data_IF_683416529260
#
_entry.id   IF_683416529260
#
_cell.length_a   1.000
_cell.length_b   1.000
_cell.length_c   1.000
_cell.angle_alpha   90.00
_cell.angle_beta   90.00
_cell.angle_gamma   90.00
#
_symmetry.space_group_name_H-M   'P 1'
#
loop_
_entity.id
_entity.type
_entity.pdbx_description
1 polymer ?
#
# COMPACT_ATOMS: atom_id res chain seq x y z
N UNK A 1 -5.83 -7.02 -17.76
CA UNK A 1 -5.45 -8.63 -17.26
C UNK A 1 -4.28 -7.72 -16.35
N UNK A 2 -3.93 -8.88 -15.31
CA UNK A 2 -3.29 -8.83 -14.24
C UNK A 2 -1.87 -9.35 -14.52
N UNK A 3 -0.57 -8.50 -14.17
CA UNK A 3 0.38 -8.38 -15.07
C UNK A 3 0.83 -9.88 -13.82
N UNK A 4 1.80 -11.08 -14.91
CA UNK A 4 2.44 -11.84 -14.18
C UNK A 4 3.94 -11.32 -13.77
N UNK A 5 4.63 -12.07 -12.98
CA UNK A 5 6.49 -11.90 -12.82
C UNK A 5 6.97 -11.64 -13.92
N UNK A 6 6.86 -12.39 -14.95
CA UNK A 6 7.12 -11.88 -16.36
C UNK A 6 6.98 -10.59 -16.82
N UNK A 7 6.22 -9.97 -17.22
CA UNK A 7 5.89 -9.00 -17.45
C UNK A 7 6.18 -7.59 -16.53
N UNK A 8 6.46 -7.92 -15.26
CA UNK A 8 6.80 -6.96 -13.98
C UNK A 8 8.29 -6.94 -14.09
N UNK A 9 9.07 -7.89 -15.10
CA UNK A 9 10.49 -8.24 -14.77
C UNK A 9 10.46 -7.18 -16.18
N UNK A 10 10.04 -6.82 -17.05
CA UNK A 10 10.05 -5.60 -17.70
C UNK A 10 9.57 -4.43 -17.55
N UNK A 11 8.40 -4.29 -17.20
CA UNK A 11 7.86 -2.98 -16.88
C UNK A 11 8.11 -2.60 -15.24
N UNK A 12 8.59 -3.46 -14.34
CA UNK A 12 8.49 -3.10 -13.19
C UNK A 12 9.20 -1.88 -12.73
N UNK A 13 10.48 -1.43 -13.05
CA UNK A 13 11.07 -0.40 -13.04
C UNK A 13 10.74 1.35 -12.87
N UNK A 14 9.68 0.72 -14.05
CA UNK A 14 8.70 2.04 -14.62
C UNK A 14 7.56 2.02 -13.34
N UNK A 15 7.06 1.22 -12.86
CA UNK A 15 6.20 1.21 -12.04
C UNK A 15 6.44 1.16 -10.28
N UNK A 16 7.20 0.60 -10.04
CA UNK A 16 8.11 0.38 -8.81
C UNK A 16 9.25 1.15 -8.76
N UNK A 17 9.62 2.02 -7.75
CA UNK A 17 10.60 2.58 -7.68
C UNK A 17 11.13 2.33 -5.85
N UNK A 18 12.31 1.98 -5.48
CA UNK A 18 13.08 1.22 -6.04
C UNK A 18 12.55 -0.23 -6.28
N UNK A 19 12.83 -0.85 -7.27
CA UNK A 19 12.38 -2.15 -7.49
C UNK A 19 13.42 -3.23 -7.70
N UNK A 20 12.85 -4.52 -6.94
CA UNK A 20 14.18 -5.57 -6.60
C UNK A 20 13.16 -6.36 -7.12
N UNK A 21 14.00 -7.35 -8.01
CA UNK A 21 12.98 -8.55 -8.85
C UNK A 21 12.91 -9.44 -7.86
N UNK A 22 14.27 -9.58 -6.93
CA UNK A 22 13.57 -11.00 -5.60
C UNK A 22 12.16 -10.71 -4.96
N UNK A 23 11.79 -9.63 -5.01
CA UNK A 23 10.45 -9.46 -4.41
C UNK A 23 9.21 -9.77 -5.27
N UNK A 24 9.44 -9.90 -6.14
CA UNK A 24 8.57 -10.61 -7.51
C UNK A 24 7.70 -11.64 -7.12
N UNK A 25 6.28 -11.76 -7.00
CA UNK A 25 6.06 -13.35 -6.95
C UNK A 25 5.00 -13.62 -8.19
N UNK A 26 4.38 -14.43 -8.20
CA UNK A 26 4.12 -15.19 -9.82
C UNK A 26 2.64 -14.29 -10.34
N UNK A 27 2.18 -13.16 -9.09
CA UNK A 27 0.85 -11.75 -9.90
C UNK A 27 1.15 -11.09 -9.08
N UNK A 28 2.56 -10.51 -9.03
CA UNK A 28 2.74 -9.31 -8.12
C UNK A 28 4.29 -8.63 -7.31
N UNK A 29 4.55 -7.98 -6.51
CA UNK A 29 5.72 -7.49 -5.64
C UNK A 29 5.20 -7.54 -4.51
N UNK A 30 6.13 -7.99 -3.79
CA UNK A 30 6.31 -8.28 -2.04
C UNK A 30 6.79 -6.50 -1.43
N UNK A 31 5.44 -5.79 -1.11
CA UNK A 31 6.29 -4.28 -0.90
C UNK A 31 6.82 -4.22 0.57
N UNK A 32 8.09 -3.62 0.85
CA UNK A 32 9.18 -3.46 1.79
C UNK A 32 8.41 -2.28 2.59
N UNK A 33 7.76 -2.39 3.63
CA UNK A 33 7.30 -2.01 5.21
C UNK A 33 9.10 -0.34 5.30
N UNK A 34 8.55 0.42 4.98
CA UNK A 34 9.27 1.84 5.59
C UNK A 34 8.67 2.03 7.04
N UNK A 35 7.74 2.38 7.61
CA UNK A 35 7.61 2.93 8.80
C UNK A 35 5.72 2.78 8.88
N UNK A 36 5.15 2.43 10.24
CA UNK A 36 4.13 2.48 10.69
C UNK A 36 3.63 3.63 11.87
N UNK A 37 2.34 4.00 11.65
CA UNK A 37 2.18 5.08 12.45
C UNK A 37 0.77 4.55 13.23
N UNK A 38 0.80 4.26 14.47
CA UNK A 38 -0.96 4.48 15.17
C UNK A 38 -1.15 5.25 16.21
N UNK A 39 -0.68 6.67 16.40
CA UNK A 39 -0.58 7.89 16.83
C UNK A 39 -0.41 8.85 15.86
N UNK A 40 -1.41 9.66 15.71
CA UNK A 40 -1.11 11.42 15.41
C UNK A 40 0.15 11.64 15.32
N UNK A 41 0.62 12.19 14.33
CA UNK A 41 2.49 12.64 14.29
C UNK A 41 3.46 11.86 14.44
N UNK A 42 2.77 10.49 14.69
CA UNK A 42 4.64 9.45 15.10
C UNK A 42 4.23 8.41 14.14
N UNK A 43 5.73 8.72 13.85
CA UNK A 43 6.04 7.08 13.41
C UNK A 43 6.87 6.16 13.47
N UNK A 44 6.58 5.14 13.44
CA UNK A 44 7.95 3.92 14.48
C UNK A 44 8.55 2.82 13.57
N UNK A 45 9.31 2.04 13.53
CA UNK A 45 10.09 1.17 12.64
C UNK A 45 9.72 0.27 12.78
N UNK A 46 9.01 -0.33 14.18
CA UNK A 46 8.78 -1.44 14.32
C UNK A 46 7.10 -1.07 15.31
N UNK A 47 6.12 -1.98 15.67
CA UNK A 47 5.30 -1.91 16.66
C UNK A 47 5.05 -3.32 16.96
N UNK A 48 4.39 -3.33 18.22
CA UNK A 48 3.70 -4.25 18.78
C UNK A 48 2.02 -3.99 18.79
N UNK A 49 1.60 -4.98 18.20
CA UNK A 49 0.04 -4.68 17.71
C UNK A 49 -0.61 -5.37 18.64
N UNK A 50 -1.61 -4.93 19.57
CA UNK A 50 -2.59 -5.45 20.89
C UNK A 50 -3.30 -6.03 19.64
N UNK A 51 -4.12 -7.09 20.42
CA UNK A 51 -5.49 -7.61 19.70
C UNK A 51 -6.53 -6.31 19.78
N UNK A 52 -7.12 -6.40 18.63
CA UNK A 52 -8.04 -5.34 18.28
C UNK A 52 -7.41 -3.72 17.53
N UNK A 53 -6.20 -3.88 17.55
CA UNK A 53 -5.77 -2.48 17.33
C UNK A 53 -5.44 -2.65 15.89
N UNK A 54 -5.09 -1.37 15.50
CA UNK A 54 -4.85 -0.59 13.95
C UNK A 54 -3.67 0.02 13.80
N UNK A 55 -2.90 0.03 12.93
CA UNK A 55 -1.91 0.55 12.36
C UNK A 55 -1.76 0.67 11.22
N UNK A 56 -1.51 2.07 10.74
CA UNK A 56 -1.13 2.89 9.25
C UNK A 56 0.17 2.15 8.68
N UNK A 57 0.51 1.57 7.50
CA UNK A 57 1.64 1.59 7.07
C UNK A 57 2.05 2.24 5.53
N UNK A 58 3.45 2.16 5.73
CA UNK A 58 3.55 3.00 4.62
C UNK A 58 4.89 2.03 3.99
N UNK A 59 4.86 2.01 2.52
CA UNK A 59 5.56 1.39 1.83
C UNK A 59 7.25 1.98 1.38
N UNK A 60 7.93 1.53 1.25
CA UNK A 60 9.27 2.54 0.88
C UNK A 60 8.99 2.66 -0.34
N UNK A 61 8.40 1.76 -1.11
CA UNK A 61 8.55 1.62 -2.66
C UNK A 61 7.56 3.04 -2.85
N UNK A 62 7.71 3.38 -3.94
CA UNK A 62 6.59 4.30 -5.04
C UNK A 62 6.26 3.65 -5.88
N UNK A 63 4.82 3.90 -6.23
CA UNK A 63 4.06 3.21 -7.28
C UNK A 63 4.03 4.75 -8.37
N UNK A 64 3.91 4.20 -9.72
CA UNK A 64 3.72 5.25 -11.06
C UNK A 64 2.84 4.22 -11.56
N UNK A 65 1.54 4.71 -11.75
CA UNK A 65 0.55 4.03 -12.42
C UNK A 65 0.13 4.74 -13.62
N UNK A 66 0.43 3.91 -15.03
CA UNK A 66 -0.44 4.80 -16.68
C UNK A 66 -1.48 4.72 -16.63
N UNK A 67 -2.15 5.47 -17.41
CA UNK A 67 -3.50 5.86 -17.73
C UNK A 67 -4.46 4.60 -18.03
N UNK A 68 -3.42 3.50 -18.38
CA UNK A 68 -4.42 2.25 -18.60
C UNK A 68 -3.84 1.09 -17.43
N UNK A 69 -3.68 1.27 -16.11
CA UNK A 69 -3.27 0.27 -15.09
C UNK A 69 -4.21 0.86 -13.86
N UNK A 70 -4.24 -0.10 -13.39
CA UNK A 70 -4.90 0.20 -11.62
C UNK A 70 -4.18 -1.03 -11.19
N UNK A 71 -3.87 -0.81 -9.40
CA UNK A 71 -3.35 -1.73 -8.73
C UNK A 71 -3.82 -1.60 -7.41
N UNK A 72 -3.91 -2.99 -6.53
CA UNK A 72 -4.45 -3.99 -5.25
C UNK A 72 -3.58 -3.97 -4.54
N UNK A 73 -4.07 -4.07 -3.41
CA UNK A 73 -2.93 -4.38 -2.27
C UNK A 73 -3.95 -5.39 -1.61
N UNK A 74 -2.74 -6.75 -1.21
CA UNK A 74 -3.62 -7.70 0.00
C UNK A 74 -2.50 -8.20 0.48
N UNK A 75 -3.36 -8.85 1.67
CA UNK A 75 -2.08 -9.60 2.81
C UNK A 75 -1.11 -10.35 2.16
N UNK A 76 -0.32 -10.64 2.01
CA UNK A 76 0.90 -12.31 2.41
C UNK A 76 -0.36 -13.14 3.57
N UNK A 77 -0.51 -14.45 3.08
CA UNK A 77 -1.05 -15.38 3.42
C UNK A 77 -0.66 -16.14 4.41
N UNK A 78 0.71 -15.67 4.54
CA UNK A 78 1.17 -15.57 6.37
C UNK A 78 0.70 -14.99 7.23
N UNK A 79 0.70 -13.85 7.11
CA UNK A 79 -0.38 -12.67 7.65
C UNK A 79 -1.41 -13.23 8.12
N UNK A 80 -2.51 -13.26 6.87
CA UNK A 80 -3.35 -13.53 6.77
C UNK A 80 -3.62 -14.92 8.28
N UNK A 81 -2.54 -15.80 8.00
CA UNK A 81 -3.17 -16.82 9.56
C UNK A 81 -2.33 -16.26 10.39
N UNK A 82 -1.78 -15.18 10.61
CA UNK A 82 -0.95 -15.19 11.99
C UNK A 82 -2.25 -13.77 12.84
N UNK A 83 -3.52 -13.46 12.03
CA UNK A 83 -4.15 -12.63 12.49
C UNK A 83 -4.11 -11.67 12.15
N UNK A 84 -3.89 -11.28 11.07
CA UNK A 84 -3.67 -9.79 10.24
C UNK A 84 -4.95 -9.53 9.58
N UNK A 85 -5.70 -8.26 9.35
CA UNK A 85 -6.04 -8.08 8.39
C UNK A 85 -5.77 -6.50 7.83
N UNK A 86 -6.21 -6.32 6.44
CA UNK A 86 -6.48 -5.27 5.83
C UNK A 86 -7.18 -4.52 5.14
N UNK A 87 -6.81 -3.24 5.04
CA UNK A 87 -7.54 -2.48 4.37
C UNK A 87 -6.79 -1.41 3.85
N UNK A 88 -6.73 -1.10 2.49
CA UNK A 88 -6.39 -0.75 1.27
C UNK A 88 -7.43 0.23 0.37
N UNK A 89 -7.31 1.11 -0.08
CA UNK A 89 -7.54 1.74 -1.36
C UNK A 89 -7.46 1.18 -2.65
N UNK A 90 -8.12 1.05 -3.55
CA UNK A 90 -8.12 0.18 -5.09
C UNK A 90 -6.83 1.98 -5.75
N UNK A 91 -5.82 1.46 -6.67
CA UNK A 91 -4.75 2.74 -6.89
C UNK A 91 -5.53 2.78 -8.26
N UNK A 92 -5.55 3.97 -8.96
CA UNK A 92 -6.35 4.13 -10.16
C UNK A 92 -5.06 4.93 -10.79
N UNK A 93 -5.42 4.55 -12.10
CA UNK A 93 -4.02 5.24 -13.19
C UNK A 93 -3.95 6.51 -13.27
N UNK A 94 -2.86 6.60 -13.26
CA UNK A 94 -2.50 8.48 -12.97
C UNK A 94 -1.93 8.59 -11.54
N UNK A 95 -1.87 7.51 -10.88
CA UNK A 95 -1.94 7.83 -9.11
C UNK A 95 -0.10 7.78 -9.11
N UNK A 96 0.58 8.45 -8.38
CA UNK A 96 1.90 8.66 -8.47
C UNK A 96 2.27 8.87 -6.44
N UNK A 97 2.30 7.71 -6.06
CA UNK A 97 2.49 7.96 -4.52
C UNK A 97 3.33 6.38 -4.00
N UNK A 98 3.59 6.66 -2.50
CA UNK A 98 3.43 5.31 -1.62
C UNK A 98 2.79 5.01 -1.27
N UNK A 99 2.67 3.64 -0.97
CA UNK A 99 1.45 2.63 -0.93
C UNK A 99 1.15 2.76 1.08
N UNK A 100 0.36 3.22 0.80
CA UNK A 100 -0.21 3.43 1.93
C UNK A 100 -1.33 2.33 2.76
N UNK A 101 -1.86 1.89 3.60
CA UNK A 101 -2.75 1.14 3.85
C UNK A 101 -2.77 1.00 5.63
N UNK A 102 -3.73 0.02 5.70
CA UNK A 102 -4.54 -0.19 7.27
C UNK A 102 -4.23 -1.67 7.76
N UNK A 103 -3.54 -1.92 8.94
CA UNK A 103 -3.65 -3.41 9.24
C UNK A 103 -4.10 -3.03 10.42
N UNK A 104 -4.93 -4.56 11.01
CA UNK A 104 -6.02 -4.24 12.20
C UNK A 104 -5.58 -6.40 12.93
N UNK A 105 -4.91 -6.06 13.80
CA UNK A 105 -4.76 -7.26 14.55
C UNK A 105 -6.14 -7.89 15.13
N UNK A 106 -6.68 -9.00 14.43
CA UNK A 106 -8.12 -9.81 14.48
C UNK A 106 -7.41 -10.96 15.24
N UNK A 107 -6.82 -10.99 15.52
CA UNK A 107 -6.51 -12.07 16.78
C UNK A 107 -6.68 -12.41 18.45
N UNK A 108 -6.50 -13.01 18.86
CA UNK A 108 -6.33 -12.56 20.11
C UNK A 108 -5.10 -13.01 21.20
N UNK A 109 -4.09 -12.66 20.73
CA UNK A 109 -2.45 -12.45 20.73
C UNK A 109 -1.81 -10.85 20.09
N UNK A 110 -1.19 -10.68 20.87
CA UNK A 110 0.14 -9.27 20.14
C UNK A 110 0.52 -10.50 19.23
N UNK A 111 0.76 -9.22 18.08
CA UNK A 111 1.71 -9.59 17.14
C UNK A 111 2.84 -8.17 16.80
N UNK A 112 3.40 -8.80 16.01
CA UNK A 112 4.73 -7.52 16.70
C UNK A 112 5.45 -7.78 14.80
N UNK A 113 5.28 -6.20 14.50
CA UNK A 113 5.53 -5.60 13.13
C UNK A 113 6.61 -4.64 13.16
N UNK A 114 7.96 -5.58 12.18
CA UNK A 114 9.22 -4.87 12.38
C UNK A 114 9.87 -4.86 10.89
N UNK A 115 9.04 -4.79 9.99
CA UNK A 115 9.33 -4.51 8.59
C UNK A 115 10.19 -5.67 8.28
N UNK A 116 11.28 -6.54 8.72
CA UNK A 116 12.02 -7.10 8.43
C UNK A 116 11.13 -8.38 6.91
N UNK A 117 10.32 -8.62 7.02
CA UNK A 117 9.82 -9.65 6.33
C UNK A 117 8.19 -8.64 6.34
N UNK A 118 7.81 -8.79 4.54
CA UNK A 118 6.91 -8.27 3.75
C UNK A 118 5.38 -8.93 4.94
N UNK A 119 4.63 -7.88 4.78
CA UNK A 119 3.66 -7.60 4.87
C UNK A 119 2.26 -7.99 3.60
N UNK A 120 2.78 -7.37 2.95
CA UNK A 120 1.33 -7.17 1.46
C UNK A 120 2.20 -7.08 0.23
N UNK A 121 1.31 -7.32 -1.00
CA UNK A 121 1.80 -7.94 -2.22
C UNK A 121 0.88 -6.71 -2.78
N UNK A 122 1.27 -6.30 -3.48
CA UNK A 122 0.26 -5.18 -4.64
C UNK A 122 0.71 -5.99 -6.34
N UNK A 123 -0.71 -6.17 -6.64
CA UNK A 123 -0.84 -6.69 -7.94
C UNK A 123 -1.36 -5.47 -8.73
N UNK A 124 -0.74 -5.89 -10.04
CA UNK A 124 -1.18 -5.03 -11.16
C UNK A 124 -2.11 -5.35 -12.44
N UNK A 125 -3.03 -4.52 -12.43
CA UNK A 125 -3.66 -5.18 -13.42
C UNK A 125 -3.93 -3.78 -14.83
N UNK A 126 -3.60 -4.31 -15.86
CA UNK A 126 -4.08 -3.61 -17.26
C UNK A 126 -5.50 -3.38 -17.43
N UNK A 127 -5.92 -2.39 -18.27
CA UNK A 127 -7.06 -2.18 -18.43
C UNK A 127 -7.28 -2.12 -19.41
N UNK A 128 -8.75 -2.41 -20.37
CA UNK A 128 -8.87 -2.42 -21.69
C UNK A 128 -8.56 -0.98 -22.90
N UNK A 129 -8.49 -0.30 -21.80
CA UNK A 129 -8.31 1.29 -22.34
C UNK A 129 -7.72 2.47 -21.50
N UNK A 130 -7.20 3.71 -21.99
CA UNK A 130 -6.74 4.26 -20.96
C UNK A 130 -7.92 5.15 -20.63
N UNK A 131 -8.35 5.55 -19.33
CA UNK A 131 -8.72 6.35 -18.67
C UNK A 131 -9.26 7.54 -19.05
N UNK A 132 -9.83 8.19 -19.30
CA UNK A 132 -10.58 9.85 -19.54
C UNK A 132 -10.55 10.51 -18.64
N UNK A 133 -10.13 10.64 -17.44
CA UNK A 133 -9.64 11.63 -16.19
C UNK A 133 -8.46 10.81 -15.36
N UNK A 134 -7.34 10.57 -14.73
CA UNK A 134 -6.26 10.32 -14.61
C UNK A 134 -6.56 10.65 -13.05
N UNK A 135 -6.36 9.95 -11.93
CA UNK A 135 -6.30 10.61 -10.75
C UNK A 135 -5.79 11.73 -10.45
N UNK A 136 -6.51 12.32 -9.58
CA UNK A 136 -6.52 14.02 -9.43
C UNK A 136 -6.57 13.90 -8.15
N UNK A 137 -6.94 13.24 -6.77
CA UNK A 137 -7.08 13.08 -5.64
C UNK A 137 -6.43 13.99 -4.81
N UNK A 138 -7.14 13.79 -3.20
CA UNK A 138 -6.04 14.71 -2.47
C UNK A 138 -4.73 13.53 -1.96
N UNK A 139 -4.59 12.35 -2.33
CA UNK A 139 -3.58 11.70 -1.51
C UNK A 139 -2.15 11.27 -3.32
N UNK A 140 -2.49 11.89 -4.27
CA UNK A 140 -1.68 12.66 -5.34
C UNK A 140 -0.65 12.73 -4.89
N UNK A 141 0.80 12.18 -5.04
CA UNK A 141 2.21 12.43 -4.58
C UNK A 141 1.98 12.51 -3.21
N UNK A 142 1.42 11.76 -2.37
CA UNK A 142 1.86 11.15 -0.95
C UNK A 142 3.00 10.31 -1.27
N UNK A 143 4.10 10.88 -0.40
CA UNK A 143 5.53 9.84 -0.42
C UNK A 143 5.98 10.01 1.32
N UNK A 144 5.54 11.33 2.00
CA UNK A 144 5.72 11.37 3.12
C UNK A 144 4.72 10.48 4.17
N UNK A 145 5.15 10.11 5.24
CA UNK A 145 3.75 9.87 6.58
C UNK A 145 4.15 10.64 7.32
N UNK A 146 3.09 11.67 7.84
CA UNK A 146 3.21 12.86 8.93
C UNK A 146 2.34 12.06 9.91
N UNK A 147 1.67 10.78 9.98
CA UNK A 147 0.55 9.89 10.75
C UNK A 147 -0.66 10.21 10.49
N UNK A 148 -1.80 9.68 11.24
CA UNK A 148 -2.94 9.79 11.50
C UNK A 148 -3.27 10.84 11.33
N UNK A 149 -3.22 12.03 11.30
CA UNK A 149 -3.65 13.61 11.29
C UNK A 149 -3.93 13.89 10.17
N UNK A 150 -3.19 13.66 9.42
CA UNK A 150 -2.94 14.35 7.76
C UNK A 150 -4.43 13.55 7.48
N UNK A 151 -4.51 12.25 7.11
CA UNK A 151 -5.31 11.56 7.28
C UNK A 151 -6.71 12.17 7.19
N UNK A 152 -6.91 12.34 8.65
CA UNK A 152 -8.26 12.91 9.22
C UNK A 152 -8.47 14.39 8.45
N UNK A 153 -7.39 15.16 8.36
CA UNK A 153 -7.59 16.76 7.61
C UNK A 153 -7.67 16.07 6.38
N UNK A 154 -6.81 14.86 5.54
CA UNK A 154 -7.35 15.34 3.74
C UNK A 154 -9.31 14.65 3.88
N UNK A 155 -9.55 14.17 4.41
CA UNK A 155 -10.82 12.98 4.65
C UNK A 155 -11.58 14.40 4.69
N UNK A 156 -11.50 15.31 5.55
CA UNK A 156 -12.39 16.05 5.80
C UNK A 156 -12.31 17.28 5.15
N UNK A 157 -11.37 17.64 3.45
CA UNK A 157 -11.57 18.82 2.40
C UNK A 157 -12.36 18.10 1.71
N UNK A 158 -11.88 16.17 1.58
CA UNK A 158 -12.65 15.50 0.65
C UNK A 158 -14.74 15.58 0.89
N UNK A 159 -15.25 15.26 2.14
CA UNK A 159 -16.02 15.81 2.37
C UNK A 159 -16.61 16.75 2.30
N UNK A 160 -16.14 18.38 2.48
CA UNK A 160 -16.20 19.34 2.32
C UNK A 160 -17.27 19.71 1.08
N UNK A 161 -16.28 18.75 0.02
CA UNK A 161 -16.60 18.93 -1.16
C UNK A 161 -18.40 18.58 -1.68
N UNK A 162 -18.74 17.75 -0.55
CA UNK A 162 -20.66 17.53 -0.89
C UNK A 162 -21.41 18.52 -0.24
#
# INVERSE_FOLDING_TARGET
MVLTDKELKVQGMALIAPFDANNLSPIGYDLTVDDYSNEPGKTVKSINLAPGASVFVRSKEKITLPNDMMATVSLRNSRIRQGLDLTAPIYQPGHETRVFFRVTNVSPQSITLDGSNGIATITFEKLNSEVERKYNGSFQNEFDFSGMSDYTTSLSKDISII
#
